data_IF_191767706515
#
_entry.id   IF_191767706515
#
_cell.length_a   1.000
_cell.length_b   1.000
_cell.length_c   1.000
_cell.angle_alpha   90.00
_cell.angle_beta   90.00
_cell.angle_gamma   90.00
#
_symmetry.space_group_name_H-M   'P 1'
#
loop_
_entity.id
_entity.type
_entity.pdbx_description
1 polymer ?
#
# COMPACT_ATOMS: atom_id res chain seq x y z
N UNK A 1 -18.74 -13.06 -46.84
CA UNK A 1 -18.78 -11.67 -46.35
C UNK A 1 -18.54 -11.70 -45.16
N UNK A 2 -17.29 -10.77 -45.06
CA UNK A 2 -17.12 -10.06 -43.43
C UNK A 2 -18.19 -9.18 -42.63
N UNK A 3 -18.49 -9.40 -41.45
CA UNK A 3 -19.20 -9.13 -40.84
C UNK A 3 -19.21 -7.82 -40.28
N UNK A 4 -19.30 -6.52 -40.44
CA UNK A 4 -18.81 -5.33 -39.75
C UNK A 4 -18.91 -6.18 -38.36
N UNK A 5 -17.89 -5.56 -37.18
CA UNK A 5 -17.83 -5.32 -35.62
C UNK A 5 -18.93 -4.27 -35.44
N UNK A 6 -19.93 -4.46 -35.45
CA UNK A 6 -21.01 -3.21 -34.86
C UNK A 6 -20.54 -2.95 -33.48
N UNK A 7 -20.46 -1.54 -33.42
CA UNK A 7 -20.48 -0.53 -32.10
C UNK A 7 -21.44 -1.13 -31.52
N UNK A 8 -20.96 -1.53 -29.79
CA UNK A 8 -21.67 -1.60 -28.50
C UNK A 8 -22.80 -0.43 -27.96
N UNK A 9 -23.95 -0.34 -28.83
CA UNK A 9 -24.78 0.79 -28.92
C UNK A 9 -25.56 0.13 -28.51
N UNK A 10 -25.37 0.78 -27.02
CA UNK A 10 -26.52 0.98 -26.12
C UNK A 10 -27.52 -0.16 -25.89
N UNK A 11 -27.31 -1.19 -26.28
CA UNK A 11 -28.65 -2.19 -25.31
C UNK A 11 -28.46 -2.31 -23.70
N UNK A 12 -29.71 -1.74 -23.62
CA UNK A 12 -29.85 -1.64 -21.90
C UNK A 12 -30.06 -3.44 -21.36
N UNK A 13 -29.67 -4.46 -21.89
CA UNK A 13 -29.71 -5.79 -21.61
C UNK A 13 -27.85 -5.94 -21.33
N UNK A 14 -27.19 -5.16 -22.11
CA UNK A 14 -26.00 -5.50 -21.70
C UNK A 14 -25.04 -4.79 -20.25
N UNK A 15 -25.47 -3.43 -20.34
CA UNK A 15 -25.67 -2.49 -18.97
C UNK A 15 -26.32 -3.57 -17.92
N UNK A 16 -27.38 -3.38 -17.91
CA UNK A 16 -28.13 -4.71 -16.87
C UNK A 16 -27.77 -5.56 -16.63
N UNK A 17 -26.80 -6.64 -17.74
CA UNK A 17 -25.59 -7.74 -17.14
C UNK A 17 -24.82 -7.43 -16.46
N UNK A 18 -24.30 -6.70 -16.89
CA UNK A 18 -23.09 -5.76 -15.97
C UNK A 18 -23.11 -5.83 -14.69
N UNK A 19 -24.33 -5.09 -14.92
CA UNK A 19 -24.68 -4.41 -13.45
C UNK A 19 -24.79 -5.29 -12.45
N UNK A 20 -25.46 -6.53 -12.83
CA UNK A 20 -26.33 -7.83 -12.26
C UNK A 20 -24.97 -8.48 -11.83
N UNK A 21 -23.81 -8.81 -12.72
CA UNK A 21 -22.69 -9.26 -12.56
C UNK A 21 -21.74 -8.44 -10.92
N UNK A 22 -21.67 -7.33 -11.33
CA UNK A 22 -21.23 -5.62 -10.31
C UNK A 22 -21.74 -6.69 -8.97
N UNK A 23 -22.97 -6.13 -9.04
CA UNK A 23 -23.71 -6.42 -7.64
C UNK A 23 -23.85 -7.91 -6.41
N UNK A 24 -22.79 -8.95 -7.68
CA UNK A 24 -23.42 -9.92 -6.54
C UNK A 24 -21.71 -10.43 -6.48
N UNK A 25 -21.40 -10.89 -5.54
CA UNK A 25 -20.04 -11.61 -4.94
C UNK A 25 -20.12 -12.76 -5.71
N UNK A 26 -18.67 -12.94 -6.55
CA UNK A 26 -18.32 -14.30 -7.26
C UNK A 26 -19.41 -14.17 -8.90
N UNK A 27 -18.90 -15.50 -9.11
CA UNK A 27 -19.38 -16.04 -10.59
C UNK A 27 -20.75 -16.75 -10.18
N UNK A 28 -21.46 -16.16 -11.94
CA UNK A 28 -23.19 -16.23 -11.96
C UNK A 28 -23.23 -17.00 -12.39
N UNK A 29 -24.09 -17.74 -12.91
CA UNK A 29 -24.57 -18.75 -14.07
C UNK A 29 -25.56 -17.79 -14.73
N UNK A 30 -25.79 -18.24 -15.90
CA UNK A 30 -26.58 -17.59 -17.10
C UNK A 30 -27.94 -17.76 -16.58
N UNK A 31 -28.62 -18.58 -16.09
CA UNK A 31 -29.85 -19.20 -15.39
C UNK A 31 -30.29 -18.26 -14.71
N UNK A 32 -29.78 -17.62 -13.36
CA UNK A 32 -29.61 -16.61 -12.66
C UNK A 32 -29.62 -14.81 -13.65
N UNK A 33 -28.65 -14.94 -14.55
CA UNK A 33 -29.10 -13.71 -14.83
C UNK A 33 -30.10 -13.24 -15.38
N UNK A 34 -30.30 -14.30 -16.24
CA UNK A 34 -31.81 -14.41 -17.49
C UNK A 34 -33.15 -14.19 -16.10
N UNK A 35 -32.82 -14.86 -15.35
CA UNK A 35 -33.94 -14.78 -14.15
C UNK A 35 -34.63 -13.47 -13.41
N UNK A 36 -33.26 -12.88 -13.23
CA UNK A 36 -33.07 -11.55 -12.54
C UNK A 36 -33.67 -10.43 -13.50
N UNK A 37 -32.97 -11.18 -14.89
CA UNK A 37 -33.53 -9.80 -16.36
C UNK A 37 -35.13 -10.28 -17.28
N UNK A 38 -35.52 -11.22 -16.86
CA UNK A 38 -36.81 -12.16 -16.97
C UNK A 38 -38.00 -11.24 -16.32
N UNK A 39 -38.00 -10.70 -14.75
CA UNK A 39 -38.45 -10.07 -13.98
C UNK A 39 -38.47 -8.78 -14.40
N UNK A 40 -38.09 -8.10 -15.10
CA UNK A 40 -37.87 -6.42 -15.36
C UNK A 40 -37.89 -6.28 -16.96
N UNK A 41 -37.69 -7.23 -17.79
CA UNK A 41 -37.83 -7.07 -19.39
C UNK A 41 -38.68 -8.14 -20.28
N UNK A 42 -39.81 -8.08 -20.74
CA UNK A 42 -40.46 -9.10 -21.45
C UNK A 42 -39.52 -9.56 -22.70
N UNK A 43 -38.56 -8.68 -23.03
CA UNK A 43 -37.69 -8.90 -24.22
C UNK A 43 -36.53 -9.95 -24.46
N UNK A 44 -36.02 -10.27 -22.58
CA UNK A 44 -35.34 -11.24 -22.55
C UNK A 44 -35.62 -12.77 -22.68
N UNK A 45 -35.51 -12.92 -23.81
CA UNK A 45 -35.58 -14.70 -24.51
C UNK A 45 -33.98 -15.06 -24.12
N UNK A 46 -33.78 -16.61 -23.64
CA UNK A 46 -32.60 -17.28 -23.56
C UNK A 46 -31.13 -17.00 -24.53
N UNK A 47 -31.74 -17.04 -26.18
CA UNK A 47 -30.77 -17.28 -26.95
C UNK A 47 -30.29 -15.95 -26.95
N UNK A 48 -31.05 -14.38 -26.83
CA UNK A 48 -30.42 -13.46 -26.54
C UNK A 48 -29.87 -12.89 -25.40
N UNK A 49 -29.64 -13.31 -23.97
CA UNK A 49 -29.36 -13.03 -23.32
C UNK A 49 -27.47 -13.82 -23.71
N UNK A 50 -27.45 -15.19 -23.87
CA UNK A 50 -26.77 -15.85 -24.05
C UNK A 50 -26.05 -14.77 -25.41
N UNK A 51 -26.18 -14.76 -26.37
CA UNK A 51 -25.62 -14.16 -27.46
C UNK A 51 -24.72 -12.65 -27.07
N UNK A 52 -25.70 -12.00 -25.65
CA UNK A 52 -24.69 -10.66 -25.72
C UNK A 52 -23.84 -10.83 -24.25
N UNK A 53 -24.17 -12.15 -22.96
CA UNK A 53 -23.20 -12.59 -22.82
C UNK A 53 -21.71 -12.81 -23.72
N UNK A 54 -21.96 -13.60 -24.35
CA UNK A 54 -20.94 -13.72 -25.46
C UNK A 54 -20.21 -12.63 -26.42
N UNK A 55 -20.94 -11.72 -26.59
CA UNK A 55 -20.68 -10.45 -27.24
C UNK A 55 -19.32 -9.18 -26.03
N UNK A 56 -20.11 -9.71 -24.70
CA UNK A 56 -19.53 -9.16 -23.65
C UNK A 56 -17.98 -9.95 -23.12
N UNK A 57 -17.85 -10.92 -23.53
CA UNK A 57 -16.82 -12.07 -23.10
C UNK A 57 -15.97 -11.48 -24.34
N UNK A 58 -16.09 -11.39 -25.74
CA UNK A 58 -15.45 -10.91 -26.84
C UNK A 58 -14.91 -9.76 -27.00
N UNK A 59 -15.63 -8.69 -26.01
CA UNK A 59 -15.01 -7.63 -25.95
C UNK A 59 -14.47 -7.66 -24.68
N UNK A 60 -14.25 -9.00 -23.65
CA UNK A 60 -13.27 -8.65 -22.45
C UNK A 60 -14.11 -8.35 -21.45
N UNK A 61 -15.32 -7.47 -21.20
CA UNK A 61 -16.08 -7.55 -20.29
C UNK A 61 -16.33 -8.51 -18.92
N UNK A 62 -16.14 -9.90 -19.22
CA UNK A 62 -16.82 -10.43 -18.60
C UNK A 62 -15.44 -11.95 -19.03
N UNK A 63 -15.89 -12.49 -17.97
CA UNK A 63 -14.92 -13.77 -18.66
C UNK A 63 -15.78 -15.00 -18.01
N UNK A 64 -15.84 -16.24 -18.78
CA UNK A 64 -16.36 -17.09 -18.44
C UNK A 64 -15.35 -18.06 -17.23
N UNK A 65 -15.79 -19.19 -16.43
CA UNK A 65 -15.43 -20.12 -15.71
C UNK A 65 -16.00 -21.46 -15.86
N UNK A 66 -15.49 -21.95 -16.58
CA UNK A 66 -16.19 -23.63 -17.13
C UNK A 66 -16.94 -24.67 -15.54
N UNK A 67 -17.56 -24.76 -14.78
CA UNK A 67 -18.00 -25.56 -13.72
C UNK A 67 -19.06 -26.72 -13.96
N UNK A 68 -18.67 -27.99 -13.65
CA UNK A 68 -19.60 -28.67 -14.09
C UNK A 68 -20.63 -29.49 -12.40
N UNK A 69 -21.74 -29.68 -12.76
CA UNK A 69 -22.52 -29.76 -11.93
C UNK A 69 -23.50 -31.25 -12.77
N UNK A 70 -23.09 -32.61 -11.85
CA UNK A 70 -23.53 -34.01 -12.48
C UNK A 70 -22.56 -34.32 -13.62
N UNK A 71 -23.15 -34.67 -14.86
CA UNK A 71 -23.07 -34.85 -16.11
C UNK A 71 -22.93 -33.52 -16.75
N UNK A 72 -23.56 -32.16 -16.64
CA UNK A 72 -23.62 -31.85 -17.32
C UNK A 72 -22.07 -30.04 -16.75
N UNK A 73 -21.83 -29.54 -17.71
CA UNK A 73 -21.32 -28.27 -18.22
C UNK A 73 -21.80 -26.99 -17.93
N UNK A 74 -21.69 -25.97 -17.19
CA UNK A 74 -22.30 -24.81 -17.09
C UNK A 74 -21.15 -23.80 -17.18
N UNK A 75 -21.28 -22.48 -17.56
CA UNK A 75 -20.09 -21.08 -17.76
C UNK A 75 -20.83 -20.71 -16.52
N UNK A 76 -20.14 -20.35 -15.63
CA UNK A 76 -20.13 -19.06 -14.66
C UNK A 76 -19.85 -17.55 -15.51
N UNK A 77 -20.03 -16.33 -15.16
CA UNK A 77 -19.66 -15.26 -15.98
C UNK A 77 -19.21 -14.37 -14.76
N UNK A 78 -18.40 -13.74 -14.51
CA UNK A 78 -17.85 -12.75 -14.09
C UNK A 78 -16.97 -11.51 -14.11
N UNK A 79 -16.70 -10.68 -13.58
CA UNK A 79 -15.51 -9.85 -13.75
C UNK A 79 -14.51 -9.65 -12.41
N UNK A 80 -13.21 -10.01 -13.09
CA UNK A 80 -12.68 -10.55 -11.56
C UNK A 80 -11.09 -9.74 -12.28
N UNK A 81 -10.72 -9.01 -13.09
CA UNK A 81 -9.74 -8.24 -13.24
C UNK A 81 -9.56 -6.67 -14.06
N UNK A 82 -8.87 -5.77 -13.44
CA UNK A 82 -8.63 -4.51 -14.08
C UNK A 82 -8.71 -4.32 -15.76
N UNK A 83 -8.74 -5.51 -16.50
CA UNK A 83 -9.07 -5.77 -17.79
C UNK A 83 -10.28 -5.16 -18.05
N UNK A 84 -11.14 -6.32 -16.98
CA UNK A 84 -12.28 -6.17 -17.27
C UNK A 84 -13.34 -4.67 -16.56
N UNK A 85 -12.96 -4.18 -15.96
CA UNK A 85 -12.93 -2.78 -16.00
C UNK A 85 -12.60 -1.87 -16.82
N UNK A 86 -11.50 -1.99 -17.35
CA UNK A 86 -11.11 -1.06 -18.63
C UNK A 86 -12.14 -1.25 -19.83
N UNK A 87 -12.36 -2.31 -19.89
CA UNK A 87 -13.10 -2.70 -20.78
C UNK A 87 -14.63 -2.16 -21.09
N UNK A 88 -14.78 -2.44 -19.78
CA UNK A 88 -16.51 -2.17 -19.33
C UNK A 88 -16.52 -0.59 -19.24
N UNK A 89 -15.45 0.31 -19.01
CA UNK A 89 -15.37 1.81 -18.84
C UNK A 89 -15.39 2.21 -20.39
N UNK A 90 -14.57 1.64 -21.49
CA UNK A 90 -14.62 1.98 -22.52
C UNK A 90 -15.82 1.81 -23.29
N UNK A 91 -16.35 0.44 -23.22
CA UNK A 91 -17.79 -0.05 -23.67
C UNK A 91 -19.07 1.03 -23.30
N UNK A 92 -19.15 0.79 -21.78
CA UNK A 92 -20.24 1.06 -21.66
C UNK A 92 -20.41 2.54 -19.98
N UNK A 93 -19.73 3.43 -21.00
CA UNK A 93 -19.31 4.54 -19.88
C UNK A 93 -20.52 5.12 -18.86
N UNK A 94 -21.81 5.11 -19.03
CA UNK A 94 -22.95 5.17 -17.73
C UNK A 94 -22.66 4.25 -16.52
N UNK A 95 -22.06 2.99 -16.99
CA UNK A 95 -21.59 2.30 -15.84
C UNK A 95 -20.67 3.09 -14.70
N UNK A 96 -20.53 3.38 -13.65
CA UNK A 96 -20.02 4.12 -12.47
C UNK A 96 -19.64 3.33 -11.31
N UNK A 97 -18.55 2.51 -11.89
CA UNK A 97 -17.76 1.51 -11.99
C UNK A 97 -17.15 1.48 -9.91
N UNK A 98 -17.09 2.67 -9.50
CA UNK A 98 -17.19 2.97 -7.92
C UNK A 98 -18.15 2.32 -7.32
N UNK A 99 -19.16 2.50 -7.65
CA UNK A 99 -20.52 1.95 -7.16
C UNK A 99 -20.25 0.99 -6.27
N UNK A 100 -19.66 0.05 -7.18
CA UNK A 100 -19.77 -1.75 -7.12
C UNK A 100 -18.76 -1.82 -6.11
N UNK A 101 -19.14 -2.81 -4.92
CA UNK A 101 -17.70 -3.12 -4.01
C UNK A 101 -16.55 -4.36 -5.01
N UNK A 102 -17.40 -4.94 -6.00
CA UNK A 102 -16.53 -6.14 -7.24
C UNK A 102 -15.49 -5.44 -7.68
N UNK A 103 -15.67 -3.98 -8.50
CA UNK A 103 -14.68 -3.47 -8.82
C UNK A 103 -13.94 -2.65 -7.55
N UNK A 104 -14.57 -2.05 -6.60
CA UNK A 104 -13.84 -1.69 -5.53
C UNK A 104 -12.29 -2.92 -5.50
N UNK A 105 -12.79 -3.91 -5.18
CA UNK A 105 -12.02 -5.28 -4.44
C UNK A 105 -11.41 -5.74 -5.85
N UNK A 106 -11.55 -5.51 -7.02
CA UNK A 106 -10.58 -5.77 -8.27
C UNK A 106 -9.48 -4.74 -7.52
N UNK A 107 -9.51 -3.57 -7.61
CA UNK A 107 -8.55 -2.63 -7.41
C UNK A 107 -7.94 -2.89 -6.03
N UNK A 108 -8.15 -2.84 -5.32
CA UNK A 108 -7.75 -3.27 -3.74
C UNK A 108 -7.05 -4.46 -3.49
N UNK A 109 -7.08 -5.58 -4.65
CA UNK A 109 -6.07 -6.93 -4.97
C UNK A 109 -5.03 -6.04 -5.58
N UNK A 110 -5.39 -5.32 -6.91
CA UNK A 110 -4.19 -4.80 -7.65
C UNK A 110 -2.86 -4.34 -6.99
N UNK A 111 -3.71 -3.54 -5.80
CA UNK A 111 -2.89 -2.80 -4.83
C UNK A 111 -2.21 -3.95 -3.72
N UNK A 112 -2.49 -4.97 -3.53
CA UNK A 112 -1.89 -6.06 -2.49
C UNK A 112 -2.70 -5.91 -1.01
N UNK A 113 -3.31 -4.80 -0.95
CA UNK A 113 -4.04 -4.67 -0.17
C UNK A 113 -4.82 -5.64 0.74
N UNK A 114 -3.95 -6.14 2.01
CA UNK A 114 -4.93 -7.19 2.99
C UNK A 114 -6.79 -7.03 3.10
N UNK A 115 -7.23 -7.36 3.46
CA UNK A 115 -8.41 -7.33 4.08
C UNK A 115 -8.73 -7.27 5.38
N UNK A 116 -7.59 -7.87 6.10
CA UNK A 116 -7.26 -7.69 7.55
C UNK A 116 -6.56 -6.40 8.21
N UNK A 117 -6.20 -5.51 6.96
CA UNK A 117 -5.30 -4.10 7.05
C UNK A 117 -6.27 -2.64 7.23
N UNK A 118 -6.25 -2.36 8.27
CA UNK A 118 -7.06 -1.03 8.31
C UNK A 118 -7.13 -0.15 7.53
N UNK A 119 -5.91 -0.18 6.09
CA UNK A 119 -5.54 0.25 5.29
C UNK A 119 -6.97 0.02 3.92
N UNK A 120 -7.49 -1.12 3.98
CA UNK A 120 -8.38 -2.09 3.29
C UNK A 120 -9.98 -0.78 3.39
N UNK A 121 -10.34 -0.92 4.53
CA UNK A 121 -11.34 0.03 4.53
C UNK A 121 -11.30 1.09 4.17
N UNK A 122 -10.12 1.52 4.30
CA UNK A 122 -9.77 3.26 4.30
C UNK A 122 -9.62 3.65 2.62
N UNK A 123 -8.79 2.41 1.80
CA UNK A 123 -8.87 2.68 0.47
C UNK A 123 -9.66 2.66 -0.20
N UNK A 124 -10.61 1.38 0.07
CA UNK A 124 -11.73 0.99 -0.22
C UNK A 124 -13.06 2.54 -0.35
N UNK A 125 -12.82 3.09 1.12
CA UNK A 125 -13.73 4.73 1.06
C UNK A 125 -13.24 5.51 -0.08
N UNK A 126 -11.82 5.20 -0.55
CA UNK A 126 -11.21 6.72 -0.90
C UNK A 126 -12.06 6.38 -2.13
N UNK A 127 -11.16 4.90 -2.81
CA UNK A 127 -12.28 4.88 -4.50
C UNK A 127 -13.83 4.84 -4.58
N UNK A 128 -14.17 4.78 -3.28
CA UNK A 128 -15.53 4.93 -3.25
C UNK A 128 -16.01 6.66 -3.81
N UNK A 129 -15.41 7.16 -3.16
CA UNK A 129 -15.55 8.94 -2.85
C UNK A 129 -15.09 9.53 -4.28
N UNK A 130 -14.10 9.31 -4.70
CA UNK A 130 -13.78 10.00 -5.86
C UNK A 130 -13.57 9.04 -7.36
N UNK A 131 -14.09 9.43 -8.05
CA UNK A 131 -14.55 8.72 -9.74
C UNK A 131 -13.45 9.03 -10.20
N UNK A 132 -12.44 10.23 -9.91
CA UNK A 132 -10.85 10.27 -11.11
C UNK A 132 -9.73 9.98 -9.90
N UNK A 133 -10.31 9.36 -8.95
CA UNK A 133 -9.03 8.52 -8.15
C UNK A 133 -8.98 7.26 -8.37
N UNK A 134 -10.33 6.82 -8.82
CA UNK A 134 -10.45 5.12 -9.04
C UNK A 134 -10.01 5.00 -10.39
N UNK A 135 -10.45 5.88 -11.55
CA UNK A 135 -9.64 5.97 -12.85
C UNK A 135 -8.78 6.23 -13.08
N UNK A 136 -7.95 6.92 -11.89
CA UNK A 136 -6.55 6.63 -12.10
C UNK A 136 -6.12 5.29 -11.74
N UNK A 137 -6.12 4.52 -10.27
CA UNK A 137 -6.17 3.40 -9.51
C UNK A 137 -6.25 2.23 -10.94
N UNK A 138 -7.57 2.64 -11.90
CA UNK A 138 -7.66 1.86 -12.64
C UNK A 138 -6.06 1.82 -13.83
N UNK A 139 -6.52 3.02 -14.34
CA UNK A 139 -6.03 2.74 -15.70
C UNK A 139 -4.28 3.26 -15.44
N UNK A 140 -3.36 3.30 -14.22
CA UNK A 140 -2.26 4.04 -14.17
C UNK A 140 -1.63 2.59 -13.80
N UNK A 141 -0.53 2.22 -13.92
CA UNK A 141 0.03 0.97 -12.97
C UNK A 141 0.83 1.41 -11.91
N UNK A 142 1.10 0.43 -10.61
CA UNK A 142 1.17 0.93 -9.45
C UNK A 142 2.22 1.71 -9.07
N UNK A 143 3.75 1.61 -9.87
CA UNK A 143 5.20 1.67 -10.06
C UNK A 143 4.88 3.29 -10.24
N UNK A 144 3.85 3.55 -11.67
CA UNK A 144 4.07 5.06 -11.88
C UNK A 144 3.05 5.90 -10.65
N UNK A 145 2.22 5.48 -10.21
CA UNK A 145 1.39 5.75 -9.09
C UNK A 145 2.40 6.04 -7.53
N UNK A 146 2.47 5.16 -7.52
CA UNK A 146 3.55 5.12 -6.19
C UNK A 146 5.25 6.56 -7.00
N UNK A 147 5.69 6.89 -7.95
CA UNK A 147 6.04 7.66 -8.25
C UNK A 147 5.71 9.29 -8.15
N UNK A 148 4.70 9.50 -8.76
CA UNK A 148 3.93 10.67 -8.85
C UNK A 148 3.63 10.87 -7.53
N UNK A 149 3.41 9.80 -6.23
CA UNK A 149 2.98 10.09 -5.06
C UNK A 149 4.36 10.62 -4.18
N UNK A 150 5.01 10.05 -4.35
CA UNK A 150 6.62 10.12 -3.52
C UNK A 150 7.35 11.68 -4.56
N UNK A 151 7.13 12.22 -5.80
CA UNK A 151 7.08 13.62 -6.52
C UNK A 151 6.64 14.35 -5.51
N UNK A 152 5.23 14.11 -5.45
CA UNK A 152 4.42 15.20 -4.42
C UNK A 152 5.01 15.10 -3.11
N UNK A 153 4.91 14.28 -2.54
CA UNK A 153 5.70 13.66 -0.73
C UNK A 153 7.09 14.64 -1.12
N UNK A 154 7.94 15.10 -1.84
CA UNK A 154 9.25 15.22 -1.66
C UNK A 154 9.53 16.42 -1.82
N UNK A 155 7.81 17.34 -2.76
CA UNK A 155 8.29 18.85 -2.74
C UNK A 155 6.94 19.54 -1.64
N UNK A 156 6.63 18.79 -0.74
CA UNK A 156 6.00 19.24 0.20
C UNK A 156 6.44 18.66 1.74
N UNK A 157 5.86 17.58 2.00
CA UNK A 157 6.22 17.50 3.48
C UNK A 157 7.87 16.23 3.80
N UNK A 158 8.03 16.23 2.55
CA UNK A 158 9.49 15.27 2.60
C UNK A 158 10.81 16.28 1.90
N UNK A 159 10.70 17.44 1.84
CA UNK A 159 11.63 18.81 0.79
C UNK A 159 12.67 18.70 1.88
N UNK A 160 12.53 19.29 2.74
CA UNK A 160 13.85 18.84 3.71
C UNK A 160 14.14 18.24 3.94
N UNK A 161 13.70 16.78 4.19
CA UNK A 161 14.36 15.50 4.28
C UNK A 161 15.08 15.28 3.33
N UNK A 162 14.62 15.19 2.31
CA UNK A 162 15.05 15.04 0.92
C UNK A 162 16.29 15.83 0.56
N UNK A 163 16.61 17.12 0.73
CA UNK A 163 18.08 17.96 0.28
C UNK A 163 18.91 17.61 1.62
N UNK A 164 18.15 17.23 2.67
CA UNK A 164 19.14 16.57 3.69
C UNK A 164 19.94 15.54 3.17
N UNK A 165 19.51 14.31 3.09
CA UNK A 165 19.84 13.10 2.86
C UNK A 165 20.72 13.12 1.05
N UNK A 166 20.59 14.30 0.13
CA UNK A 166 21.14 14.58 -1.05
C UNK A 166 22.71 15.22 -0.83
N UNK A 167 22.89 16.21 0.12
CA UNK A 167 23.58 16.58 0.85
C UNK A 167 25.08 15.62 1.53
N UNK A 168 24.04 14.74 2.00
CA UNK A 168 24.91 13.39 3.33
C UNK A 168 25.08 12.75 2.24
N UNK A 169 24.64 12.48 1.15
CA UNK A 169 24.85 11.67 -0.20
C UNK A 169 26.52 11.59 -0.98
N UNK A 170 26.04 13.17 -0.63
CA UNK A 170 26.80 13.95 -1.59
C UNK A 170 28.65 14.17 -1.19
N UNK A 171 28.04 14.25 0.13
CA UNK A 171 29.44 14.62 0.95
C UNK A 171 30.27 13.18 1.30
N UNK A 172 29.46 11.90 1.31
CA UNK A 172 29.61 10.76 1.89
C UNK A 172 30.37 10.03 0.47
N UNK A 173 29.85 10.28 -0.87
CA UNK A 173 30.05 9.89 -1.74
C UNK A 173 32.24 10.79 -1.97
N UNK A 174 31.74 11.35 -1.79
CA UNK A 174 32.98 12.29 -2.16
C UNK A 174 34.06 11.79 -1.46
N UNK A 175 33.75 11.95 -0.13
CA UNK A 175 35.02 11.36 1.40
C UNK A 175 35.52 9.65 1.99
N UNK A 176 34.23 9.08 1.76
CA UNK A 176 34.37 7.77 1.02
C UNK A 176 34.54 7.05 0.13
N UNK A 177 33.93 7.04 -0.30
CA UNK A 177 33.74 6.00 -1.85
C UNK A 177 34.90 6.71 -2.75
N UNK A 178 35.07 8.05 -3.07
CA UNK A 178 35.74 8.21 -3.97
C UNK A 178 37.26 7.99 -3.35
N UNK A 179 36.80 9.27 -1.88
CA UNK A 179 38.32 10.04 -1.69
C UNK A 179 39.13 8.22 -0.80
N UNK A 180 38.12 7.29 -0.18
CA UNK A 180 39.41 6.25 0.92
C UNK A 180 38.77 4.95 -0.30
N UNK A 181 37.91 4.79 -0.87
CA UNK A 181 37.88 3.11 -1.85
C UNK A 181 37.99 3.44 -3.31
N UNK A 182 38.29 4.78 -3.41
CA UNK A 182 38.96 5.20 -5.17
C UNK A 182 37.94 4.64 -6.34
N UNK A 183 36.30 4.49 -5.35
CA UNK A 183 35.36 4.08 -6.73
C UNK A 183 34.84 5.19 -7.29
N UNK A 184 34.74 5.49 -8.41
CA UNK A 184 34.18 6.43 -9.29
C UNK A 184 32.38 5.86 -9.19
N UNK A 185 31.03 6.67 -8.59
CA UNK A 185 30.01 6.08 -8.44
C UNK A 185 29.45 7.11 -9.09
N UNK A 186 28.64 7.45 -10.22
CA UNK A 186 27.27 8.40 -10.20
C UNK A 186 26.57 8.27 -9.48
N UNK A 187 25.85 9.47 -8.77
CA UNK A 187 25.22 9.96 -7.50
C UNK A 187 24.00 8.96 -7.48
N UNK A 188 23.57 9.03 -8.84
CA UNK A 188 21.74 8.44 -8.91
C UNK A 188 22.08 6.82 -8.53
N UNK A 189 23.30 6.29 -8.88
CA UNK A 189 23.42 5.27 -8.67
C UNK A 189 23.91 4.49 -7.49
N UNK A 190 24.79 5.97 -6.63
CA UNK A 190 24.85 6.11 -5.34
C UNK A 190 23.33 5.74 -4.45
N UNK A 191 22.60 6.85 -4.70
CA UNK A 191 21.18 6.88 -4.24
C UNK A 191 21.04 5.38 -4.56
N UNK A 192 20.21 4.83 -5.44
CA UNK A 192 19.74 3.67 -5.84
C UNK A 192 20.52 2.25 -4.68
N UNK A 193 21.92 2.66 -4.15
CA UNK A 193 22.24 1.27 -3.39
C UNK A 193 21.87 1.56 -1.95
N UNK A 194 21.90 2.69 -1.58
CA UNK A 194 21.67 3.36 -0.51
C UNK A 194 19.65 3.51 -0.46
N UNK A 195 19.42 3.85 -0.67
CA UNK A 195 17.78 3.17 -0.65
C UNK A 195 17.70 1.67 -0.74
N UNK A 196 18.23 1.15 -1.08
CA UNK A 196 17.98 -0.86 -1.52
C UNK A 196 18.85 -0.74 -0.20
N UNK A 197 19.65 -0.31 0.46
CA UNK A 197 20.62 -0.78 1.52
C UNK A 197 19.37 -0.49 2.93
N UNK A 198 18.84 1.10 2.55
CA UNK A 198 17.81 1.61 3.95
C UNK A 198 16.63 0.20 4.23
N UNK A 199 16.57 -0.43 3.22
CA UNK A 199 15.52 -1.34 2.70
C UNK A 199 15.90 -3.08 3.66
N UNK A 200 16.95 -3.19 3.48
CA UNK A 200 17.63 -4.25 4.14
C UNK A 200 18.37 -4.39 5.41
N UNK A 201 18.26 -2.93 5.98
CA UNK A 201 18.57 -2.85 7.56
C UNK A 201 18.48 -3.28 8.16
N UNK A 202 17.64 -4.54 8.26
CA UNK A 202 17.34 -5.54 8.94
C UNK A 202 18.42 -6.87 9.06
N UNK A 203 18.69 -6.87 7.91
CA UNK A 203 19.87 -8.14 7.53
C UNK A 203 20.72 -7.29 7.57
N UNK A 204 20.98 -5.90 7.65
CA UNK A 204 22.58 -5.30 7.77
C UNK A 204 22.33 -5.47 9.72
N UNK A 205 21.61 -5.46 10.30
CA UNK A 205 21.49 -5.34 11.85
C UNK A 205 21.84 -6.60 12.04
N UNK A 206 21.08 -7.94 11.59
CA UNK A 206 21.71 -8.90 12.14
C UNK A 206 22.66 -9.35 12.37
N UNK A 207 23.54 -9.05 11.03
CA UNK A 207 24.91 -9.42 11.03
C UNK A 207 25.48 -8.41 11.45
N UNK A 208 25.39 -7.48 11.78
CA UNK A 208 26.11 -6.60 12.70
C UNK A 208 25.71 -7.69 14.40
N UNK A 209 24.58 -7.65 14.62
CA UNK A 209 24.08 -8.42 15.83
C UNK A 209 25.36 -9.98 16.07
N UNK A 210 25.68 -10.73 15.04
CA UNK A 210 25.93 -11.94 15.14
C UNK A 210 27.70 -11.22 15.53
N UNK A 211 28.32 -10.36 14.59
CA UNK A 211 29.67 -9.99 14.86
C UNK A 211 29.75 -9.15 15.97
N UNK A 212 29.20 -8.71 16.69
CA UNK A 212 29.40 -8.50 18.18
C UNK A 212 29.72 -8.92 19.01
N UNK A 213 28.47 -10.06 18.60
CA UNK A 213 28.51 -11.62 19.66
C UNK A 213 29.91 -12.87 19.20
N UNK A 214 30.65 -12.14 18.27
CA UNK A 214 31.92 -12.94 17.90
C UNK A 214 31.10 -13.67 16.95
N UNK A 215 30.47 -13.98 16.36
CA UNK A 215 29.91 -15.10 15.29
C UNK A 215 29.86 -14.23 13.48
N UNK A 216 31.21 -15.04 13.34
CA UNK A 216 31.45 -14.58 12.02
C UNK A 216 31.31 -16.06 10.85
N UNK A 217 30.99 -17.09 10.99
CA UNK A 217 30.62 -18.31 10.09
C UNK A 217 28.97 -18.27 10.21
N UNK A 218 28.84 -19.02 9.51
CA UNK A 218 27.37 -19.67 9.29
C UNK A 218 27.15 -20.83 10.36
N UNK A 219 28.04 -21.59 10.56
CA UNK A 219 28.18 -22.49 11.41
C UNK A 219 28.81 -22.22 12.75
N UNK A 220 28.91 -21.38 13.29
CA UNK A 220 29.25 -20.64 14.42
C UNK A 220 27.80 -19.87 14.80
N UNK A 221 27.26 -19.30 14.08
CA UNK A 221 25.65 -18.84 13.87
C UNK A 221 24.55 -19.68 14.36
N UNK A 222 24.85 -21.31 13.65
CA UNK A 222 23.93 -22.11 13.83
C UNK A 222 24.10 -22.82 15.18
N UNK A 223 25.10 -23.32 15.45
CA UNK A 223 25.24 -23.66 16.75
C UNK A 223 25.19 -22.62 18.15
N UNK A 224 25.22 -21.20 17.88
CA UNK A 224 24.27 -20.08 18.72
C UNK A 224 23.07 -19.95 18.77
N UNK A 225 22.72 -20.16 17.79
CA UNK A 225 21.00 -20.04 17.66
C UNK A 225 20.62 -21.63 18.40
N UNK A 226 21.01 -22.45 18.18
CA UNK A 226 20.59 -23.84 19.25
C UNK A 226 20.86 -23.77 20.63
N UNK A 227 21.41 -22.58 20.88
CA UNK A 227 20.93 -21.82 22.32
C UNK A 227 20.24 -20.86 22.34
N UNK A 228 19.29 -21.10 23.80
CA UNK A 228 18.42 -19.87 23.86
C UNK A 228 18.75 -18.54 23.78
N UNK A 229 20.09 -18.50 24.01
CA UNK A 229 20.79 -16.88 24.25
C UNK A 229 21.14 -16.42 22.58
N UNK A 230 20.98 -17.26 21.90
CA UNK A 230 21.69 -16.65 20.41
C UNK A 230 20.43 -15.23 20.15
N UNK A 231 18.80 -16.14 19.75
CA UNK A 231 18.17 -15.12 19.45
C UNK A 231 17.95 -13.74 20.51
N UNK A 232 18.47 -13.96 21.96
CA UNK A 232 18.23 -12.85 22.49
C UNK A 232 19.41 -11.89 22.21
N UNK A 233 20.10 -12.21 21.47
CA UNK A 233 21.13 -11.21 21.06
C UNK A 233 20.63 -9.82 20.23
N UNK A 234 20.15 -10.85 19.59
CA UNK A 234 19.34 -10.03 18.35
C UNK A 234 18.40 -8.75 18.58
N UNK A 235 17.59 -9.50 19.59
CA UNK A 235 16.96 -9.01 19.86
C UNK A 235 16.97 -7.40 21.25
N UNK A 236 18.03 -7.82 21.77
CA UNK A 236 18.74 -6.71 23.15
C UNK A 236 19.37 -5.63 21.72
N UNK A 237 19.77 -6.26 20.68
CA UNK A 237 20.35 -5.06 19.86
C UNK A 237 19.46 -4.41 18.99
N UNK A 238 18.51 -4.89 19.10
CA UNK A 238 16.98 -4.14 18.11
C UNK A 238 16.57 -3.18 19.11
N UNK A 239 16.50 -3.53 20.81
CA UNK A 239 15.50 -3.16 21.67
C UNK A 239 16.59 -1.68 22.00
N UNK A 240 18.24 -1.66 21.86
CA UNK A 240 19.11 -0.97 22.32
C UNK A 240 18.82 0.33 21.57
N UNK A 241 19.11 -0.04 20.23
CA UNK A 241 19.16 0.88 18.92
C UNK A 241 17.26 1.89 19.08
N UNK A 242 16.45 1.09 19.48
CA UNK A 242 15.48 1.43 19.33
C UNK A 242 15.41 2.56 20.87
N UNK A 243 15.74 1.98 21.99
CA UNK A 243 15.92 3.00 22.99
C UNK A 243 16.74 4.23 23.44
N UNK A 244 18.52 3.69 22.21
CA UNK A 244 19.33 4.96 22.10
C UNK A 244 19.52 4.96 21.06
N UNK A 245 19.06 5.71 19.64
CA UNK A 245 19.47 5.55 18.61
C UNK A 245 20.43 7.09 18.26
N UNK A 246 20.87 7.89 19.78
CA UNK A 246 21.71 8.43 19.34
C UNK A 246 23.22 7.72 19.59
N UNK A 247 23.13 6.92 20.22
CA UNK A 247 24.17 5.54 21.07
C UNK A 247 24.09 4.83 19.96
N UNK A 248 23.56 4.65 18.48
CA UNK A 248 24.04 3.06 18.56
C UNK A 248 24.86 3.77 16.92
N UNK A 249 25.63 2.82 16.60
CA UNK A 249 25.86 1.47 16.91
C UNK A 249 27.35 1.29 18.10
N UNK A 250 26.64 0.01 18.52
CA UNK A 250 27.66 0.48 20.18
C UNK A 250 29.23 0.20 20.10
N UNK A 251 29.54 -0.53 18.59
CA UNK A 251 30.69 -0.76 18.10
C UNK A 251 30.68 -0.55 16.36
N UNK A 252 31.60 0.30 16.63
CA UNK A 252 31.52 0.89 14.83
C UNK A 252 32.01 -0.46 13.81
N UNK A 253 33.09 -0.88 14.35
CA UNK A 253 34.31 -1.63 13.74
C UNK A 253 32.97 -2.91 13.16
N UNK A 254 32.27 -3.53 13.96
CA UNK A 254 31.13 -4.46 13.78
C UNK A 254 30.43 -3.87 12.31
N UNK A 255 29.81 -2.83 12.70
CA UNK A 255 28.90 -2.02 11.90
C UNK A 255 28.64 -1.97 10.93
N UNK A 256 30.65 -1.58 10.72
CA UNK A 256 30.89 -1.00 9.01
C UNK A 256 31.34 -2.42 8.66
N UNK A 257 31.49 -3.23 8.63
CA UNK A 257 31.80 -4.39 8.21
C UNK A 257 30.49 -5.07 7.48
N UNK A 258 29.29 -4.95 8.60
CA UNK A 258 28.31 -5.74 8.26
C UNK A 258 27.60 -4.87 7.45
N UNK A 259 27.66 -3.44 7.09
CA UNK A 259 26.87 -2.60 6.16
C UNK A 259 27.80 -2.75 4.36
N UNK A 260 29.11 -2.81 4.48
CA UNK A 260 30.37 -3.07 3.95
C UNK A 260 30.12 -4.11 2.79
N UNK A 261 30.25 -5.59 3.49
CA UNK A 261 29.68 -6.69 3.31
C UNK A 261 28.11 -6.75 1.59
N UNK A 262 27.27 -5.49 2.90
CA UNK A 262 26.22 -5.45 1.69
C UNK A 262 26.18 -4.72 0.66
N UNK A 263 27.00 -3.02 0.92
CA UNK A 263 27.13 -2.73 0.08
C UNK A 263 27.92 -2.66 -1.10
N UNK A 264 28.94 -3.96 -0.82
CA UNK A 264 29.45 -4.47 -1.79
C UNK A 264 28.72 -5.25 -2.87
N UNK A 265 27.98 -6.10 -2.54
CA UNK A 265 27.01 -7.06 -3.05
C UNK A 265 26.49 -6.02 -4.35
N UNK A 266 26.39 -4.73 -4.39
CA UNK A 266 25.97 -3.74 -5.34
C UNK A 266 27.00 -3.31 -6.21
N UNK A 267 28.12 -3.15 -5.61
CA UNK A 267 29.65 -2.45 -6.80
C UNK A 267 30.51 -3.72 -6.63
N UNK A 268 30.90 -4.49 -7.82
CA UNK A 268 31.93 -5.55 -7.88
C UNK A 268 33.38 -4.79 -7.98
N UNK A 269 33.34 -3.42 -7.95
CA UNK A 269 34.91 -3.13 -7.50
C UNK A 269 35.02 -3.19 -6.47
N UNK A 270 33.85 -3.20 -5.23
CA UNK A 270 34.90 -3.45 -3.89
C UNK A 270 34.79 -4.76 -3.65
N UNK A 271 34.75 -5.91 -4.17
CA UNK A 271 35.08 -7.41 -4.18
C UNK A 271 36.41 -7.39 -3.39
N UNK A 272 37.59 -6.28 -3.82
CA UNK A 272 38.53 -6.70 -4.09
C UNK A 272 39.23 -5.66 -2.84
N UNK A 273 38.44 -5.32 -2.34
CA UNK A 273 38.62 -4.30 -1.04
C UNK A 273 38.77 -4.69 0.17
N UNK A 274 39.40 -4.59 0.87
CA UNK A 274 39.26 -5.35 2.73
C UNK A 274 39.11 -3.80 3.71
N UNK A 275 37.94 -3.62 3.91
CA UNK A 275 37.86 -2.38 4.71
C UNK A 275 38.54 -2.17 5.94
N UNK A 276 39.49 -3.16 6.42
CA UNK A 276 40.35 -2.88 7.45
C UNK A 276 41.66 -2.35 6.74
N UNK A 277 41.79 -2.76 5.47
CA UNK A 277 42.85 -2.18 5.05
C UNK A 277 42.84 -0.64 4.49
N UNK A 278 42.00 -0.21 4.58
CA UNK A 278 41.68 1.57 4.38
C UNK A 278 40.98 1.99 5.13
N UNK A 279 40.52 1.71 6.49
CA UNK A 279 40.37 2.32 7.26
C UNK A 279 41.30 1.63 8.62
N UNK A 280 42.21 2.94 8.70
CA UNK A 280 43.08 2.12 9.57
C UNK A 280 43.00 2.61 11.44
N UNK A 281 42.29 3.59 11.23
CA UNK A 281 42.04 4.57 12.68
C UNK A 281 40.90 4.19 13.45
N UNK A 282 40.60 4.36 14.82
CA UNK A 282 39.37 4.07 14.94
C UNK A 282 38.38 5.07 15.20
N UNK A 283 38.74 6.70 14.47
CA UNK A 283 37.73 7.30 14.55
C UNK A 283 37.41 7.70 12.62
N UNK A 284 38.84 6.75 11.90
CA UNK A 284 37.80 6.63 10.57
C UNK A 284 36.96 5.92 10.42
N UNK A 285 36.49 4.53 10.97
CA UNK A 285 35.72 3.91 11.55
C UNK A 285 33.96 4.38 12.16
N UNK A 286 34.42 5.29 13.18
CA UNK A 286 33.25 5.95 13.40
C UNK A 286 32.97 7.05 12.77
N UNK A 287 33.57 7.75 12.03
CA UNK A 287 33.46 8.52 11.09
C UNK A 287 32.11 8.13 10.01
N UNK A 288 32.81 7.07 8.81
CA UNK A 288 32.06 6.51 7.77
C UNK A 288 31.00 5.77 8.80
N UNK A 289 30.64 5.12 9.97
CA UNK A 289 29.91 4.88 10.60
C UNK A 289 28.55 5.34 11.04
N UNK A 290 28.64 6.81 11.36
CA UNK A 290 28.19 7.27 11.75
C UNK A 290 27.34 8.33 10.15
N UNK A 291 27.94 8.51 9.11
CA UNK A 291 27.83 9.30 7.93
C UNK A 291 26.68 8.20 7.50
N UNK A 292 27.00 6.91 7.32
CA UNK A 292 26.21 5.89 6.70
C UNK A 292 25.17 5.48 7.39
N UNK A 293 25.30 5.23 8.78
CA UNK A 293 23.79 5.48 9.77
C UNK A 293 22.79 6.23 9.63
N UNK A 294 23.17 7.66 9.53
CA UNK A 294 22.17 8.94 9.48
C UNK A 294 21.55 9.00 8.09
N UNK A 295 22.40 8.97 7.11
CA UNK A 295 21.41 8.35 6.00
C UNK A 295 20.72 7.64 5.64
N UNK A 296 20.92 6.39 6.08
CA UNK A 296 20.42 4.96 6.06
C UNK A 296 18.94 5.38 7.28
N UNK A 297 19.00 5.87 7.97
CA UNK A 297 17.85 6.20 9.15
C UNK A 297 17.25 7.17 8.36
N UNK A 298 17.70 8.24 8.12
CA UNK A 298 16.99 9.60 7.54
C UNK A 298 16.23 8.75 6.44
N UNK A 299 16.85 7.57 5.23
CA UNK A 299 16.19 7.09 4.54
C UNK A 299 14.79 6.52 4.66
N UNK A 300 15.12 5.51 5.87
CA UNK A 300 13.95 4.72 6.49
C UNK A 300 12.99 5.40 7.18
N UNK A 301 13.38 6.44 7.76
CA UNK A 301 12.06 7.49 8.00
C UNK A 301 11.42 7.88 7.56
N UNK A 302 12.25 8.50 6.14
CA UNK A 302 11.57 9.02 4.79
C UNK A 302 10.06 8.30 4.46
N UNK A 303 10.94 7.17 4.05
CA UNK A 303 9.91 5.83 3.42
C UNK A 303 8.88 5.49 4.26
N UNK A 304 9.39 5.39 5.48
CA UNK A 304 8.22 4.97 6.69
C UNK A 304 7.12 5.82 6.60
N UNK A 305 6.87 7.30 6.39
CA UNK A 305 6.53 8.39 6.78
C UNK A 305 5.64 8.37 4.94
N UNK A 306 6.80 8.56 4.12
CA UNK A 306 5.94 8.09 2.86
C UNK A 306 4.95 7.24 2.68
N UNK A 307 5.12 5.61 2.85
CA UNK A 307 4.04 4.63 3.39
C UNK A 307 3.00 4.95 3.86
N UNK A 308 3.14 5.97 4.30
CA UNK A 308 1.70 6.05 5.66
C UNK A 308 1.33 6.70 4.75
N UNK A 309 1.44 7.76 4.06
CA UNK A 309 0.82 9.18 3.30
C UNK A 309 0.51 8.71 1.97
N UNK A 310 0.69 7.78 1.58
CA UNK A 310 0.93 7.72 -0.08
C UNK A 310 -0.38 8.47 -0.82
N UNK A 311 -1.21 7.11 -0.43
CA UNK A 311 -2.82 6.93 -0.54
C UNK A 311 -3.38 8.26 -0.31
N UNK A 312 -2.97 8.74 0.79
CA UNK A 312 -3.75 10.53 1.28
C UNK A 312 -3.02 11.58 0.03
N UNK A 313 -1.70 11.08 -0.24
CA UNK A 313 -1.27 12.32 -1.20
C UNK A 313 -1.83 12.09 -2.60
N UNK A 314 -2.03 10.91 -3.02
CA UNK A 314 -3.09 10.73 -4.36
C UNK A 314 -3.97 11.37 -4.38
N UNK A 315 -5.01 10.62 -3.49
CA UNK A 315 -5.81 10.75 -2.84
C UNK A 315 -6.29 12.86 -3.11
N UNK A 316 -5.49 13.26 -2.40
CA UNK A 316 -5.75 14.51 -2.56
C UNK A 316 -5.35 15.42 -3.76
N UNK A 317 -4.71 15.18 -4.57
CA UNK A 317 -3.67 15.20 -5.70
C UNK A 317 -4.88 15.18 -6.76
N UNK A 318 -6.19 13.70 -6.68
CA UNK A 318 -7.26 14.01 -7.61
C UNK A 318 -8.30 14.67 -7.10
N UNK A 319 -8.06 14.70 -5.58
CA UNK A 319 -9.39 15.58 -5.23
C UNK A 319 -9.22 17.10 -5.40
N UNK A 320 -8.22 18.01 -5.24
CA UNK A 320 -8.37 18.80 -5.90
C UNK A 320 -8.42 18.76 -7.58
N UNK A 321 -8.21 18.23 -8.10
CA UNK A 321 -8.58 18.75 -9.70
C UNK A 321 -10.14 18.21 -9.49
N UNK A 322 -10.84 16.99 -8.76
CA UNK A 322 -12.16 17.32 -8.92
C UNK A 322 -12.80 18.41 -8.54
N UNK A 323 -12.23 19.18 -7.53
CA UNK A 323 -12.97 20.81 -7.18
C UNK A 323 -12.29 21.37 -8.21
N UNK A 324 -11.68 21.19 -8.52
CA UNK A 324 -10.87 22.41 -9.73
C UNK A 324 -12.11 22.25 -11.36
N UNK A 325 -12.10 21.45 -11.36
CA UNK A 325 -13.52 20.79 -12.29
C UNK A 325 -14.91 20.92 -11.95
N UNK A 326 -15.17 20.84 -10.82
CA UNK A 326 -16.73 21.32 -10.40
C UNK A 326 -17.42 19.50 -10.24
N UNK A 327 -16.45 18.40 -10.25
CA UNK A 327 -16.67 16.98 -10.47
C UNK A 327 -17.33 16.38 -8.73
N UNK A 328 -16.23 17.54 -7.68
CA UNK A 328 -16.14 16.93 -6.36
C UNK A 328 -17.46 16.44 -5.66
N UNK A 329 -17.96 15.55 -5.44
CA UNK A 329 -19.27 15.45 -3.95
C UNK A 329 -19.32 16.08 -2.67
N UNK A 330 -19.89 16.53 -2.14
CA UNK A 330 -20.28 16.95 -0.55
C UNK A 330 -19.39 15.62 0.05
N UNK A 331 -19.72 14.35 -0.16
CA UNK A 331 -19.46 13.81 1.00
C UNK A 331 -17.71 13.68 0.77
N UNK A 332 -17.60 13.37 -0.61
CA UNK A 332 -15.55 13.59 -0.53
C UNK A 332 -15.35 14.78 -0.10
N UNK A 333 -15.45 15.83 -0.44
CA UNK A 333 -15.46 17.08 0.37
C UNK A 333 -14.90 16.86 2.16
N UNK A 334 -16.04 16.91 2.38
CA UNK A 334 -16.09 16.37 4.01
C UNK A 334 -15.44 15.53 4.25
N UNK A 335 -14.66 14.51 3.72
CA UNK A 335 -13.92 13.50 3.69
C UNK A 335 -12.77 13.97 4.29
N UNK A 336 -12.60 14.53 2.77
CA UNK A 336 -11.30 14.87 2.60
C UNK A 336 -10.32 16.17 3.10
N UNK A 337 -11.50 17.12 4.15
CA UNK A 337 -11.46 17.91 5.04
C UNK A 337 -11.15 17.74 6.50
N UNK A 338 -12.07 16.49 6.71
CA UNK A 338 -11.75 15.62 8.14
C UNK A 338 -10.52 15.21 7.89
N UNK A 339 -10.07 14.60 7.18
CA UNK A 339 -9.08 13.29 6.97
C UNK A 339 -8.00 14.30 7.12
N UNK A 340 -7.94 15.50 6.49
CA UNK A 340 -6.81 16.58 6.54
C UNK A 340 -6.21 17.35 7.93
N UNK A 341 -7.67 17.50 8.75
CA UNK A 341 -7.58 17.70 10.06
C UNK A 341 -7.07 17.38 10.89
N UNK A 342 -7.46 15.68 10.62
CA UNK A 342 -6.95 14.32 11.42
C UNK A 342 -5.29 14.51 11.54
N UNK A 343 -5.20 14.51 10.43
CA UNK A 343 -3.18 14.67 10.26
C UNK A 343 -3.26 15.65 10.30
N UNK A 344 -3.27 17.00 10.38
CA UNK A 344 -2.92 18.21 11.18
C UNK A 344 -2.45 18.49 12.39
N UNK A 345 -3.62 17.67 13.25
CA UNK A 345 -3.89 18.06 14.49
C UNK A 345 -2.79 16.75 14.93
N UNK A 346 -2.62 15.18 14.37
CA UNK A 346 -1.53 14.43 14.93
C UNK A 346 0.03 15.05 14.70
N UNK A 347 -0.17 15.73 13.70
CA UNK A 347 1.52 16.14 13.08
C UNK A 347 1.90 17.32 14.45
N UNK A 348 0.71 18.09 15.18
CA UNK A 348 1.04 19.11 16.04
C UNK A 348 1.65 18.26 17.57
N UNK A 349 1.47 16.82 17.81
CA UNK A 349 1.30 15.78 18.50
C UNK A 349 2.58 15.06 18.66
N UNK A 350 3.45 15.21 17.75
CA UNK A 350 4.37 14.36 17.29
C UNK A 350 5.40 14.01 18.12
N UNK A 351 5.43 15.25 19.21
CA UNK A 351 6.68 15.31 20.40
C UNK A 351 6.55 14.40 21.51
N UNK A 352 5.74 13.14 21.39
CA UNK A 352 5.82 12.08 21.77
C UNK A 352 5.22 10.75 21.39
N UNK A 353 5.86 10.09 21.30
CA UNK A 353 5.64 8.50 20.79
C UNK A 353 4.92 7.87 21.78
N UNK A 354 4.08 8.60 22.23
CA UNK A 354 3.28 8.02 22.92
C UNK A 354 1.73 7.17 22.29
N UNK A 355 1.70 6.19 23.12
CA UNK A 355 0.66 5.07 22.58
C UNK A 355 -0.94 5.13 22.79
N UNK A 356 -0.97 6.45 23.08
CA UNK A 356 -2.58 7.30 23.61
C UNK A 356 -2.57 7.85 22.08
N UNK A 357 -1.39 8.91 21.69
CA UNK A 357 -1.42 9.53 20.63
C UNK A 357 -1.61 9.17 19.04
N UNK A 358 -1.42 7.47 19.20
CA UNK A 358 -1.64 6.68 17.89
C UNK A 358 -3.25 5.99 18.28
N UNK A 359 -3.71 5.42 19.23
CA UNK A 359 -4.74 5.28 19.47
C UNK A 359 -6.05 6.47 18.92
N UNK A 360 -6.09 7.49 19.72
CA UNK A 360 -6.28 8.47 19.46
C UNK A 360 -6.43 9.12 18.10
N UNK A 361 -5.47 8.62 16.94
CA UNK A 361 -5.35 9.09 15.69
C UNK A 361 -6.11 7.95 14.79
N UNK A 362 -6.13 6.53 15.25
CA UNK A 362 -6.79 5.46 14.53
C UNK A 362 -8.31 5.78 14.94
N UNK A 363 -8.57 6.29 16.33
CA UNK A 363 -10.13 6.26 16.20
C UNK A 363 -11.13 7.33 15.62
N UNK A 364 -10.09 8.39 15.33
CA UNK A 364 -10.55 10.01 14.50
C UNK A 364 -10.56 9.15 13.23
N UNK A 365 -9.66 8.69 12.89
CA UNK A 365 -9.77 8.23 11.25
C UNK A 365 -11.03 7.26 10.84
N UNK A 366 -11.27 5.96 12.43
CA UNK A 366 -12.42 5.48 11.90
C UNK A 366 -13.38 5.78 12.07
N UNK A 367 -13.64 6.89 12.56
CA UNK A 367 -14.97 7.82 13.09
C UNK A 367 -15.27 8.72 11.68
N UNK A 368 -14.26 9.27 10.90
CA UNK A 368 -14.31 9.60 9.57
C UNK A 368 -15.18 8.73 8.55
N UNK A 369 -13.95 7.49 8.46
CA UNK A 369 -15.06 6.49 7.81
C UNK A 369 -15.84 5.94 7.95
N UNK A 370 -16.18 6.02 9.36
CA UNK A 370 -17.88 5.47 9.65
C UNK A 370 -18.83 6.28 9.04
N UNK A 371 -18.58 7.20 9.78
CA UNK A 371 -19.53 8.46 9.14
C UNK A 371 -19.81 8.75 7.69
N UNK A 372 -19.03 8.44 6.81
CA UNK A 372 -19.15 8.73 5.73
C UNK A 372 -20.02 7.14 5.61
N UNK A 373 -19.80 6.13 6.08
CA UNK A 373 -20.43 4.26 5.37
C UNK A 373 -21.60 4.61 5.81
N UNK A 374 -21.81 5.31 6.76
CA UNK A 374 -23.28 4.88 7.81
C UNK A 374 -24.20 5.87 6.79
N UNK A 375 -23.57 7.23 6.14
CA UNK A 375 -24.27 8.27 5.18
C UNK A 375 -24.54 8.00 3.99
N UNK A 376 -23.47 7.31 3.71
CA UNK A 376 -23.82 7.06 1.70
C UNK A 376 -24.23 5.43 1.90
N UNK A 377 -24.35 4.93 2.86
CA UNK A 377 -24.89 2.94 3.32
C UNK A 377 -23.78 2.72 1.98
N UNK A 378 -22.16 2.43 2.49
CA UNK A 378 -21.42 1.90 1.84
C UNK A 378 -21.22 0.74 2.27
N UNK A 379 -21.67 -0.24 1.65
CA UNK A 379 -21.55 -1.70 2.00
C UNK A 379 -20.39 -2.61 1.82
N UNK A 380 -19.48 -2.58 2.98
CA UNK A 380 -17.97 -3.70 2.37
C UNK A 380 -18.32 -4.77 3.13
N UNK A 381 -18.74 -5.76 2.37
CA UNK A 381 -19.27 -7.41 2.78
C UNK A 381 -17.91 -7.63 3.38
N UNK A 382 -17.11 -7.79 2.78
CA UNK A 382 -16.09 -8.79 3.33
C UNK A 382 -15.59 -8.01 4.66
N UNK A 383 -15.87 -7.06 5.28
CA UNK A 383 -15.60 -6.41 6.69
C UNK A 383 -16.89 -6.37 7.15
N UNK A 384 -18.01 -6.20 7.31
CA UNK A 384 -19.40 -5.63 7.64
C UNK A 384 -20.71 -6.37 6.85
N UNK A 385 -20.94 -7.55 7.75
CA UNK A 385 -21.92 -8.45 7.03
C UNK A 385 -23.39 -7.40 6.66
N UNK A 386 -23.33 -6.68 8.00
CA UNK A 386 -24.92 -5.00 8.05
C UNK A 386 -24.77 -4.35 8.08
N UNK A 387 -24.85 -3.32 7.39
CA UNK A 387 -24.78 -1.75 7.92
C UNK A 387 -25.48 -1.28 8.38
N UNK A 388 -25.16 -0.54 9.82
CA UNK A 388 -26.11 0.26 10.07
C UNK A 388 -25.86 1.87 9.60
N UNK A 389 -27.02 2.74 9.88
CA UNK A 389 -27.48 3.37 9.09
C UNK A 389 -26.63 4.74 10.40
N UNK A 390 -26.38 4.02 11.70
CA UNK A 390 -25.68 4.55 12.93
C UNK A 390 -24.06 4.42 12.75
N UNK A 391 -23.44 5.49 12.51
CA UNK A 391 -22.23 5.49 12.63
C UNK A 391 -21.24 5.30 13.55
N UNK A 392 -22.09 5.31 14.99
CA UNK A 392 -21.30 4.46 16.20
C UNK A 392 -20.90 3.03 15.84
N UNK A 393 -22.21 2.76 15.41
CA UNK A 393 -22.52 1.00 15.51
C UNK A 393 -21.14 0.35 14.44
N UNK A 394 -21.50 1.52 13.30
CA UNK A 394 -20.00 1.17 11.96
C UNK A 394 -18.70 0.91 12.96
N UNK A 395 -18.79 2.22 13.11
CA UNK A 395 -16.98 2.91 14.25
C UNK A 395 -16.86 0.98 14.67
N UNK A 396 -17.77 1.16 15.76
CA UNK A 396 -17.68 -0.42 16.80
C UNK A 396 -17.41 -1.49 16.30
N UNK A 397 -18.11 -1.87 15.45
CA UNK A 397 -18.00 -2.98 14.14
C UNK A 397 -16.50 -3.17 13.99
N UNK A 398 -16.09 -1.72 12.91
CA UNK A 398 -14.50 -1.83 12.74
C UNK A 398 -13.96 -2.07 13.37
N UNK A 399 -13.84 -0.87 15.14
CA UNK A 399 -12.78 -1.13 15.55
C UNK A 399 -12.33 -2.77 16.66
N UNK A 400 -13.51 -2.96 16.23
CA UNK A 400 -14.27 -5.04 16.59
C UNK A 400 -12.87 -5.84 15.84
N UNK A 401 -13.29 -5.51 14.35
CA UNK A 401 -13.07 -6.21 13.07
C UNK A 401 -11.69 -5.79 13.32
N UNK A 402 -10.59 -5.47 13.69
CA UNK A 402 -9.32 -4.72 13.11
C UNK A 402 -8.93 -4.88 14.61
N UNK A 403 -9.49 -5.71 15.62
CA UNK A 403 -8.56 -6.28 17.07
C UNK A 403 -8.60 -4.61 18.43
N UNK A 404 -9.24 -3.72 17.73
CA UNK A 404 -8.45 -2.31 18.77
C UNK A 404 -9.46 -2.88 20.09
N UNK A 405 -9.56 -3.79 20.23
CA UNK A 405 -10.26 -3.60 21.94
C UNK A 405 -10.12 -3.00 23.19
N UNK A 406 -8.92 -2.55 23.40
CA UNK A 406 -8.41 -1.74 24.24
C UNK A 406 -9.03 -0.23 24.02
N UNK A 407 -9.04 0.34 22.67
CA UNK A 407 -9.88 1.50 22.79
C UNK A 407 -11.20 1.88 22.63
N UNK A 408 -12.08 0.18 22.25
CA UNK A 408 -13.41 0.27 22.90
C UNK A 408 -13.37 0.54 24.18
N UNK A 409 -12.77 -0.20 24.89
CA UNK A 409 -12.82 -0.61 26.66
C UNK A 409 -12.06 1.29 26.91
N UNK A 410 -11.36 2.01 26.56
CA UNK A 410 -11.32 3.28 26.84
C UNK A 410 -12.56 4.49 26.29
N UNK A 411 -13.21 3.55 25.30
CA UNK A 411 -14.30 4.79 24.88
C UNK A 411 -15.31 4.59 26.25
N UNK A 412 -15.84 3.20 26.40
CA UNK A 412 -16.75 3.09 26.93
C UNK A 412 -16.65 3.27 28.65
N UNK A 413 -14.97 3.49 29.49
CA UNK A 413 -14.71 3.80 30.85
C UNK A 413 -14.92 5.51 30.57
N UNK A 414 -15.00 5.87 29.21
CA UNK A 414 -14.77 7.70 29.15
C UNK A 414 -16.65 7.74 29.48
N UNK A 415 -17.32 7.44 29.33
CA UNK A 415 -18.94 7.12 29.12
C UNK A 415 -19.35 6.67 30.27
N UNK A 416 -19.09 5.74 31.00
CA UNK A 416 -18.91 5.67 32.52
C UNK A 416 -18.57 6.96 33.35
#
# INVERSE_FOLDING_TARGET
MARKKGEISQSGVKQKIIIYILENNGPLEESKIREKLNKKDEKANQGNINRHLHELEDHECIVPTKTKKGRRKYNLWDITSVLNLESIRSQLHDIQLNEYEKSLAILLRKFGIDKKSLRYVYFFVLLRLSTSFFNACMNTDIKTLHSRAREIFNHDKGFKKEQRIEELLNECNAKHIKGKLNVELPKKRFREIMEELAQKNDEILEEYAWRVCGCYSEEARERKRSKPTGDNAIQAIKRNRSQNPSLFPLEPIPWIKSFYMKFRENIPELSKIEIEAILKTPDEYQNMCLEMEEILSLMRDQNKTFNRLYLDLLFEHFYYQDIFDGTASTTEITFAQNSKKIIEEYSKKKSEDDVDIIDELILSELRNISEVMAKDKIKIPSVLENISDDSKVVLYDLLNFYGYQHIIEKIEKSLS
#
